data_IF_555743703540
#
_entry.id   IF_555743703540
#
_cell.length_a   1.000
_cell.length_b   1.000
_cell.length_c   1.000
_cell.angle_alpha   90.00
_cell.angle_beta   90.00
_cell.angle_gamma   90.00
#
_symmetry.space_group_name_H-M   'P 1'
#
loop_
_entity.id
_entity.type
_entity.pdbx_description
1 polymer ?
#
# COMPACT_ATOMS: atom_id res chain seq x y z
N UNK A 1 -8.68 -5.52 -1.70
CA UNK A 1 -8.03 -6.63 -2.10
C UNK A 1 -6.80 -6.47 -1.20
N UNK A 2 -5.90 -7.78 -1.26
CA UNK A 2 -4.63 -8.35 0.07
C UNK A 2 -4.20 -8.96 -1.20
N UNK A 3 -2.65 -8.49 -1.25
CA UNK A 3 -1.58 -9.60 -1.57
C UNK A 3 -0.77 -9.69 -0.36
N UNK A 4 0.02 -10.58 -0.80
CA UNK A 4 0.99 -11.56 -0.44
C UNK A 4 2.56 -11.48 -0.86
N UNK A 5 3.10 -11.18 -0.43
CA UNK A 5 4.77 -11.01 -0.89
C UNK A 5 5.78 -11.26 0.17
N UNK A 6 6.67 -11.74 0.09
CA UNK A 6 7.81 -12.35 1.07
C UNK A 6 7.66 -12.16 2.21
N UNK A 7 6.56 -12.55 3.00
CA UNK A 7 5.88 -12.98 4.13
C UNK A 7 5.23 -11.74 4.50
N UNK A 8 4.74 -11.11 3.79
CA UNK A 8 4.29 -9.36 4.28
C UNK A 8 3.40 -9.50 3.45
N UNK A 9 2.11 -9.06 4.10
CA UNK A 9 0.59 -9.05 3.62
C UNK A 9 0.29 -6.95 3.21
N UNK A 10 0.17 -6.94 1.98
CA UNK A 10 -0.24 -5.44 1.82
C UNK A 10 -1.57 -5.34 1.49
N UNK A 11 -2.42 -4.65 2.27
CA UNK A 11 -3.90 -4.52 2.27
C UNK A 11 -3.67 -2.58 1.84
N UNK A 12 -4.33 -3.07 0.42
CA UNK A 12 -4.84 -1.02 0.04
C UNK A 12 -6.06 -1.09 0.64
N UNK A 13 -6.55 0.33 1.35
CA UNK A 13 -7.38 0.77 1.84
C UNK A 13 -7.55 2.25 0.91
N UNK A 14 -9.34 2.32 0.10
CA UNK A 14 -9.56 4.03 -0.02
C UNK A 14 -10.92 4.53 0.50
N UNK A 15 -10.06 5.87 0.85
CA UNK A 15 -10.99 6.32 1.48
C UNK A 15 -11.15 8.01 0.53
N UNK A 16 -12.34 8.36 0.64
CA UNK A 16 -12.75 10.66 0.53
C UNK A 16 -11.76 10.94 1.74
N UNK A 17 -11.19 11.93 1.05
CA UNK A 17 -10.57 12.80 1.67
C UNK A 17 -11.87 13.90 2.52
N UNK A 18 -11.74 14.21 3.59
CA UNK A 18 -12.31 15.57 4.32
C UNK A 18 -13.17 16.43 3.38
N UNK A 19 -13.02 16.35 2.61
CA UNK A 19 -13.03 17.70 1.73
C UNK A 19 -14.11 16.72 0.73
N UNK A 20 -13.88 15.78 0.31
CA UNK A 20 -14.49 14.61 -0.29
C UNK A 20 -14.07 15.00 -2.25
N UNK A 21 -13.11 15.40 -2.44
CA UNK A 21 -12.70 16.15 -3.82
C UNK A 21 -11.74 14.85 -4.22
N UNK A 22 -10.95 14.56 -2.98
CA UNK A 22 -9.57 13.34 -3.65
C UNK A 22 -9.88 11.80 -2.70
N UNK A 23 -9.50 10.98 -3.40
CA UNK A 23 -9.66 9.38 -2.99
C UNK A 23 -7.70 9.49 -2.10
N UNK A 24 -7.73 9.15 -0.92
CA UNK A 24 -6.76 8.94 -0.58
C UNK A 24 -6.50 7.36 -0.25
N UNK A 25 -5.50 6.89 -1.13
CA UNK A 25 -5.42 5.49 -1.13
C UNK A 25 -3.96 4.88 -0.68
N UNK A 26 -4.09 4.03 0.41
CA UNK A 26 -2.91 4.09 1.55
C UNK A 26 -3.08 2.20 1.35
N UNK A 27 -1.42 2.13 0.92
CA UNK A 27 -0.90 0.39 1.19
C UNK A 27 -0.70 0.33 2.77
N UNK A 28 -1.64 -0.79 3.17
CA UNK A 28 -0.70 -0.71 4.70
C UNK A 28 -0.38 -2.01 4.50
N UNK A 29 1.25 -2.53 5.48
CA UNK A 29 2.07 -3.57 5.08
C UNK A 29 2.22 -3.74 6.08
N UNK A 30 1.67 -5.43 6.68
CA UNK A 30 1.54 -5.89 7.22
C UNK A 30 2.39 -7.25 7.20
N UNK A 31 3.44 -7.75 8.45
CA UNK A 31 3.97 -8.58 8.35
C UNK A 31 3.04 -10.18 8.26
N UNK A 32 3.65 -10.98 8.24
CA UNK A 32 2.73 -12.55 8.16
C UNK A 32 3.36 -13.36 8.47
N UNK A 33 4.56 -13.51 8.50
CA UNK A 33 5.61 -14.60 8.71
C UNK A 33 6.11 -15.08 10.09
N UNK A 34 5.19 -14.41 11.33
CA UNK A 34 4.93 -14.45 12.78
C UNK A 34 6.02 -13.80 13.04
N UNK A 35 7.37 -13.28 12.43
CA UNK A 35 7.98 -12.26 13.21
C UNK A 35 7.51 -10.84 13.84
N UNK A 36 7.13 -11.18 15.19
CA UNK A 36 6.74 -9.52 15.68
C UNK A 36 7.97 -8.96 16.05
N UNK A 37 9.10 -8.99 16.09
CA UNK A 37 10.15 -7.75 16.70
C UNK A 37 10.77 -7.67 14.91
N UNK A 38 10.78 -8.09 13.63
CA UNK A 38 10.95 -7.15 12.68
C UNK A 38 10.29 -6.16 12.27
N UNK A 39 11.06 -5.40 11.67
CA UNK A 39 10.67 -4.03 11.25
C UNK A 39 10.06 -4.17 9.82
N UNK A 40 9.23 -3.39 9.32
CA UNK A 40 7.77 -3.02 8.58
C UNK A 40 8.37 -1.91 8.35
N UNK A 41 8.04 -2.23 6.51
CA UNK A 41 8.51 -0.80 5.93
C UNK A 41 6.94 -0.31 5.60
N UNK A 42 7.55 1.43 5.62
CA UNK A 42 5.97 1.88 5.81
C UNK A 42 5.29 1.81 4.20
N UNK A 43 4.20 1.87 4.49
CA UNK A 43 3.78 1.61 2.62
C UNK A 43 3.16 2.76 2.29
N UNK A 44 3.14 2.53 1.06
CA UNK A 44 2.96 4.16 0.29
C UNK A 44 1.73 4.86 0.27
N UNK A 45 1.69 5.86 -0.06
CA UNK A 45 0.45 6.31 0.27
C UNK A 45 -0.13 7.45 -1.34
N UNK A 46 -1.17 7.72 -1.39
CA UNK A 46 -1.22 8.51 -2.60
C UNK A 46 -2.83 9.12 -2.46
N UNK A 47 -2.74 10.34 -2.69
CA UNK A 47 -3.75 11.67 -2.79
C UNK A 47 -4.53 11.18 -4.27
N UNK A 48 -5.43 11.38 -4.90
CA UNK A 48 -5.50 11.16 -6.20
C UNK A 48 -6.90 11.79 -6.15
N UNK A 49 -7.30 12.85 -7.30
CA UNK A 49 -8.54 13.58 -8.04
C UNK A 49 -9.59 12.51 -8.24
N UNK A 50 -10.75 12.81 -7.85
CA UNK A 50 -11.99 11.81 -8.08
C UNK A 50 -12.43 12.01 -9.27
N UNK A 51 -12.02 13.11 -10.11
CA UNK A 51 -11.91 13.54 -11.21
C UNK A 51 -11.15 12.94 -12.42
N UNK A 52 -10.11 12.84 -12.09
CA UNK A 52 -8.58 12.17 -13.18
C UNK A 52 -8.32 11.05 -12.95
N UNK A 53 -8.07 10.04 -11.98
CA UNK A 53 -8.05 8.74 -11.81
C UNK A 53 -9.64 8.10 -11.67
N UNK A 54 -9.46 6.65 -12.09
CA UNK A 54 -10.08 5.22 -11.62
C UNK A 54 -9.68 4.75 -10.51
N UNK A 55 -10.29 5.24 -9.20
CA UNK A 55 -9.82 4.17 -8.36
C UNK A 55 -9.25 2.99 -8.20
N UNK A 56 -9.78 1.63 -9.18
CA UNK A 56 -9.10 0.47 -9.23
C UNK A 56 -8.02 1.15 -9.82
N UNK A 57 -7.21 1.84 -10.68
CA UNK A 57 -5.94 1.94 -11.20
C UNK A 57 -5.06 2.51 -10.42
N UNK A 58 -5.76 3.33 -9.11
CA UNK A 58 -4.55 4.08 -8.45
C UNK A 58 -4.34 2.45 -7.18
N UNK A 59 -5.40 1.78 -6.93
CA UNK A 59 -5.49 0.37 -5.99
C UNK A 59 -3.93 -0.58 -6.55
N UNK A 60 -4.31 -0.85 -8.20
CA UNK A 60 -3.41 -1.78 -8.80
C UNK A 60 -1.66 -0.76 -8.81
N UNK A 61 -1.70 0.35 -8.70
CA UNK A 61 -0.36 1.15 -8.63
C UNK A 61 -0.25 0.71 -7.11
N UNK A 62 -1.21 0.71 -6.53
CA UNK A 62 -0.02 1.07 -5.10
C UNK A 62 0.35 -0.31 -4.48
N UNK A 63 -0.50 -1.51 -4.98
CA UNK A 63 0.15 -2.57 -4.53
C UNK A 63 1.10 -2.65 -5.68
N UNK A 64 1.73 -2.48 -6.81
CA UNK A 64 2.84 -2.39 -7.43
C UNK A 64 3.95 -1.69 -6.39
N UNK A 65 3.43 -0.53 -6.23
CA UNK A 65 4.97 -0.04 -5.30
C UNK A 65 4.88 -0.45 -4.15
N UNK A 66 3.71 -0.85 -3.25
CA UNK A 66 4.21 -1.67 -1.90
C UNK A 66 4.75 -2.95 -2.01
N UNK A 67 5.04 -3.25 -3.49
CA UNK A 67 6.03 -5.15 -3.67
C UNK A 67 7.13 -4.54 -3.78
N UNK A 68 7.55 -3.22 -4.47
CA UNK A 68 8.79 -2.61 -4.78
C UNK A 68 9.39 -2.33 -3.38
N UNK A 69 8.55 -1.35 -2.63
CA UNK A 69 9.22 -0.86 -0.97
C UNK A 69 9.72 -2.19 -0.34
N UNK A 70 8.50 -3.44 -0.79
CA UNK A 70 9.38 -4.40 0.64
C UNK A 70 9.99 -5.32 -0.28
N UNK A 71 10.54 -4.95 -1.54
CA UNK A 71 12.05 -5.52 -2.16
C UNK A 71 12.96 -5.03 -1.94
N UNK A 72 13.20 -3.65 -1.96
CA UNK A 72 13.62 -2.81 -1.38
C UNK A 72 14.35 -2.63 -0.08
N UNK A 73 13.36 -3.25 1.00
CA UNK A 73 13.18 -3.21 2.49
C UNK A 73 14.59 -4.51 2.48
N UNK A 74 13.87 -5.68 1.79
CA UNK A 74 14.81 -6.87 2.11
C UNK A 74 16.12 -7.12 1.13
N UNK A 75 16.69 -6.33 -0.02
CA UNK A 75 17.49 -5.59 -0.37
C UNK A 75 18.37 -5.25 0.73
N UNK A 76 17.85 -4.70 1.51
CA UNK A 76 18.72 -3.50 2.66
C UNK A 76 19.02 -4.11 3.45
N UNK A 77 18.44 -4.92 3.91
CA UNK A 77 18.75 -6.05 5.12
C UNK A 77 19.71 -7.02 5.32
#
# INVERSE_FOLDING_TARGET
MAIQHRGFRVDVNVAPDELGVQWICKAVIERIDGDTTGEVPVGPELAIPRVKIDPLMAISSLEQRAVVVIDEFFERK
#
